data_IF_320043442402
#
_entry.id   IF_320043442402
#
_cell.length_a   1.000
_cell.length_b   1.000
_cell.length_c   1.000
_cell.angle_alpha   90.00
_cell.angle_beta   90.00
_cell.angle_gamma   90.00
#
_symmetry.space_group_name_H-M   'P 1'
#
loop_
_entity.id
_entity.type
_entity.pdbx_description
1 polymer ?
#
# COMPACT_ATOMS: atom_id res chain seq x y z
N UNK A 1 4.78 2.30 -0.69
CA UNK A 1 4.91 3.00 0.20
C UNK A 1 4.32 4.32 0.70
N UNK A 2 4.42 5.24 -0.34
CA UNK A 2 3.79 6.34 -0.16
C UNK A 2 2.40 6.73 0.02
N UNK A 3 1.52 5.77 -1.09
CA UNK A 3 0.19 5.85 -1.16
C UNK A 3 -0.62 5.44 0.50
N UNK A 4 -0.29 4.77 1.04
CA UNK A 4 -0.11 3.53 1.94
C UNK A 4 -0.18 4.99 3.00
N UNK A 5 1.10 5.31 3.31
CA UNK A 5 0.87 6.81 4.10
C UNK A 5 0.51 7.89 3.99
N UNK A 6 -0.13 8.28 2.87
CA UNK A 6 -1.41 8.84 1.97
C UNK A 6 -3.01 8.60 2.72
N UNK A 7 -3.03 7.31 2.83
CA UNK A 7 -4.07 6.94 2.90
C UNK A 7 -4.47 7.03 4.56
N UNK A 8 -3.65 6.51 5.01
CA UNK A 8 -3.12 6.73 6.94
C UNK A 8 -3.18 8.26 7.10
N UNK A 9 -2.48 8.82 6.55
CA UNK A 9 -2.91 10.51 7.03
C UNK A 9 -4.20 10.92 6.54
N UNK A 10 -4.90 10.64 5.81
CA UNK A 10 -6.25 11.08 5.13
C UNK A 10 -6.98 10.55 5.98
N UNK A 11 -6.98 8.99 6.63
CA UNK A 11 -7.82 8.33 7.86
C UNK A 11 -7.61 9.58 9.21
N UNK A 12 -6.38 9.76 9.48
CA UNK A 12 -5.99 10.69 10.90
C UNK A 12 -6.79 11.82 10.37
N UNK A 13 -6.76 12.59 9.66
CA UNK A 13 -7.22 13.65 9.18
C UNK A 13 -8.50 14.00 9.13
N UNK A 14 -9.54 13.10 8.50
CA UNK A 14 -11.11 12.83 8.48
C UNK A 14 -11.27 12.36 10.27
N UNK A 15 -10.75 11.67 10.78
CA UNK A 15 -11.10 11.47 12.20
C UNK A 15 -11.29 12.56 12.86
N UNK A 16 -9.58 13.33 13.30
CA UNK A 16 -9.50 14.91 13.75
C UNK A 16 -10.42 16.14 12.86
N UNK A 17 -10.86 16.19 11.51
CA UNK A 17 -11.60 16.49 11.50
C UNK A 17 -13.09 16.68 11.72
N UNK A 18 -13.81 15.35 11.70
CA UNK A 18 -14.91 14.80 12.51
C UNK A 18 -15.19 15.31 14.09
N UNK A 19 -13.88 14.86 14.87
CA UNK A 19 -14.32 15.43 16.11
C UNK A 19 -14.44 17.12 16.14
N UNK A 20 -13.55 17.61 15.79
CA UNK A 20 -13.80 18.93 15.65
C UNK A 20 -15.18 19.61 15.61
N UNK A 21 -15.66 19.01 14.74
CA UNK A 21 -17.21 19.67 13.83
C UNK A 21 -18.22 19.60 15.03
N UNK A 22 -18.00 17.85 15.51
CA UNK A 22 -18.80 17.58 16.60
C UNK A 22 -18.65 18.39 17.98
N UNK A 23 -17.17 18.38 18.79
CA UNK A 23 -17.35 19.18 19.25
C UNK A 23 -18.37 20.33 19.74
N UNK A 24 -18.31 20.89 18.52
CA UNK A 24 -19.33 22.25 18.90
C UNK A 24 -21.18 21.74 18.66
N UNK A 25 -21.30 20.61 18.71
CA UNK A 25 -22.77 19.74 18.45
C UNK A 25 -22.97 18.68 19.37
N UNK A 26 -22.26 18.13 20.51
CA UNK A 26 -22.31 17.09 21.30
C UNK A 26 -23.40 16.97 22.03
N UNK A 27 -24.01 18.16 23.12
CA UNK A 27 -24.99 17.83 23.29
C UNK A 27 -26.36 17.65 22.24
N UNK A 28 -26.65 18.15 20.71
CA UNK A 28 -27.55 17.80 20.05
C UNK A 28 -27.23 16.53 20.08
N UNK A 29 -26.17 15.71 19.50
CA UNK A 29 -25.54 14.44 19.01
C UNK A 29 -26.00 13.65 20.60
N UNK A 30 -25.91 14.06 21.84
CA UNK A 30 -26.22 13.13 22.87
C UNK A 30 -27.88 12.81 22.69
N UNK A 31 -29.10 14.31 22.47
CA UNK A 31 -30.08 14.20 22.63
C UNK A 31 -30.79 13.60 21.45
N UNK A 32 -30.13 13.56 20.25
CA UNK A 32 -30.68 12.84 19.14
C UNK A 32 -30.47 10.85 19.52
N UNK A 33 -28.86 11.03 19.58
CA UNK A 33 -28.93 9.57 20.56
C UNK A 33 -29.69 8.95 21.34
N UNK A 34 -29.94 9.64 22.51
CA UNK A 34 -31.16 9.25 23.81
C UNK A 34 -32.11 9.18 22.44
N UNK A 35 -33.10 9.71 21.80
CA UNK A 35 -33.81 10.02 21.64
C UNK A 35 -34.14 8.55 20.74
N UNK A 36 -32.72 8.49 19.57
CA UNK A 36 -33.20 7.28 19.15
C UNK A 36 -33.03 5.86 19.40
N UNK A 37 -32.31 6.20 20.75
CA UNK A 37 -31.62 4.50 21.80
C UNK A 37 -33.35 4.21 22.59
N UNK A 38 -34.20 5.10 22.27
CA UNK A 38 -35.66 4.92 23.16
C UNK A 38 -36.39 3.62 22.33
N UNK A 39 -36.27 2.41 23.27
CA UNK A 39 -37.14 1.16 23.24
C UNK A 39 -38.92 1.43 23.39
N UNK A 40 -39.38 1.58 21.84
CA UNK A 40 -40.88 1.58 21.99
C UNK A 40 -41.69 0.14 22.46
N UNK A 41 -40.72 -0.77 22.26
CA UNK A 41 -41.31 -2.02 22.71
C UNK A 41 -40.87 -2.79 24.51
N UNK A 42 -39.89 -1.91 25.03
CA UNK A 42 -39.52 -1.86 26.75
C UNK A 42 -41.00 -1.77 27.07
N UNK A 43 -41.55 -2.41 27.71
CA UNK A 43 -42.86 -2.50 28.75
C UNK A 43 -42.34 -2.09 30.25
N UNK A 44 -40.99 -2.06 30.40
CA UNK A 44 -40.60 -2.09 31.68
C UNK A 44 -39.38 -1.18 31.84
N UNK A 45 -39.00 -1.05 32.79
CA UNK A 45 -37.94 0.13 33.35
C UNK A 45 -36.60 -0.59 33.07
N UNK A 46 -36.10 -0.59 31.90
CA UNK A 46 -34.75 -0.15 31.34
C UNK A 46 -33.60 0.31 32.41
N UNK A 47 -32.60 -0.61 32.67
CA UNK A 47 -31.81 -0.26 33.63
C UNK A 47 -30.46 0.69 32.78
N UNK A 48 -29.89 1.18 33.68
CA UNK A 48 -28.62 2.29 32.67
C UNK A 48 -27.59 1.44 32.24
N UNK A 49 -27.29 -0.25 32.95
CA UNK A 49 -26.25 -1.10 32.26
C UNK A 49 -26.86 -1.50 30.76
N UNK A 50 -28.49 -1.70 30.64
CA UNK A 50 -28.99 -2.32 29.22
C UNK A 50 -28.78 -1.04 27.81
N UNK A 51 -29.32 0.37 29.11
CA UNK A 51 -29.06 1.27 27.54
C UNK A 51 -27.98 2.12 27.54
N UNK A 52 -27.08 2.38 28.35
CA UNK A 52 -25.57 3.14 28.09
C UNK A 52 -24.89 2.03 27.15
N UNK A 53 -24.59 1.01 26.60
CA UNK A 53 -24.07 -0.03 25.45
C UNK A 53 -24.86 0.61 24.50
N UNK A 54 -26.36 0.28 24.23
CA UNK A 54 -26.79 0.83 22.97
C UNK A 54 -26.35 2.32 22.73
N UNK A 55 -26.65 3.21 23.23
CA UNK A 55 -26.65 4.44 23.03
C UNK A 55 -25.15 4.92 22.70
N UNK A 56 -24.07 4.37 23.60
CA UNK A 56 -23.01 4.27 22.71
C UNK A 56 -22.28 3.76 21.60
N UNK A 57 -22.84 2.58 21.10
CA UNK A 57 -23.10 1.80 19.78
C UNK A 57 -23.45 2.69 18.53
N UNK A 58 -25.17 3.56 19.04
CA UNK A 58 -26.16 4.05 18.08
C UNK A 58 -24.75 5.49 18.20
N UNK A 59 -23.98 6.21 19.36
CA UNK A 59 -23.58 7.32 19.28
C UNK A 59 -22.76 6.86 18.17
N UNK A 60 -21.82 6.13 18.30
CA UNK A 60 -20.76 5.92 17.31
C UNK A 60 -21.35 5.26 15.99
N UNK A 61 -22.54 5.20 15.28
CA UNK A 61 -22.72 4.84 14.19
C UNK A 61 -23.29 6.11 13.87
N UNK A 62 -23.87 6.76 14.45
CA UNK A 62 -24.73 8.45 13.79
C UNK A 62 -23.50 9.35 13.33
N UNK A 63 -22.28 9.26 14.49
CA UNK A 63 -21.04 9.49 14.39
C UNK A 63 -20.49 9.71 13.24
N UNK A 64 -20.17 8.23 12.99
CA UNK A 64 -19.22 7.94 11.65
C UNK A 64 -20.51 8.12 10.26
N UNK A 65 -21.85 7.61 10.45
CA UNK A 65 -22.82 7.84 9.29
C UNK A 65 -22.61 9.78 9.10
N UNK A 66 -22.38 10.43 9.59
CA UNK A 66 -23.03 11.60 9.47
C UNK A 66 -21.89 12.44 8.96
N UNK A 67 -20.18 11.68 9.68
CA UNK A 67 -19.22 12.29 8.83
C UNK A 67 -18.79 11.72 8.08
N UNK A 68 -19.30 10.73 7.87
CA UNK A 68 -18.98 10.01 6.11
C UNK A 68 -20.16 11.02 5.20
N UNK A 69 -20.99 11.91 5.82
CA UNK A 69 -21.97 12.42 4.75
C UNK A 69 -21.48 14.02 4.73
N UNK A 70 -21.09 14.11 5.84
CA UNK A 70 -20.32 15.61 5.37
C UNK A 70 -19.26 15.64 4.79
N UNK A 71 -18.29 14.61 5.30
CA UNK A 71 -16.67 14.87 4.51
C UNK A 71 -16.78 14.39 3.08
N UNK A 72 -17.27 13.65 2.54
CA UNK A 72 -17.55 12.96 1.25
C UNK A 72 -17.37 14.49 0.75
N UNK A 73 -18.00 15.51 0.78
CA UNK A 73 -18.00 17.06 -0.20
C UNK A 73 -16.04 17.50 -0.14
N UNK A 74 -15.92 16.93 1.03
CA UNK A 74 -14.36 17.56 1.22
C UNK A 74 -13.36 16.58 0.85
N UNK A 75 -13.77 15.61 0.59
CA UNK A 75 -12.62 14.46 -0.39
C UNK A 75 -11.61 14.74 -1.03
N UNK A 76 -12.25 15.78 -1.58
CA UNK A 76 -10.73 16.42 -2.95
C UNK A 76 -9.96 17.19 -2.37
N UNK A 77 -10.52 18.35 -1.45
CA UNK A 77 -9.50 19.10 -0.66
C UNK A 77 -8.65 18.01 0.48
N UNK A 78 -9.04 17.18 1.04
CA UNK A 78 -8.26 16.38 2.20
C UNK A 78 -7.40 15.43 1.32
N UNK A 79 -7.79 14.98 0.02
CA UNK A 79 -6.76 14.08 -0.88
C UNK A 79 -5.98 15.48 -1.21
N UNK A 80 -5.79 16.75 -1.89
CA UNK A 80 -4.66 17.33 -2.00
C UNK A 80 -4.11 17.68 -0.96
N UNK A 81 -4.43 17.84 0.25
CA UNK A 81 -4.01 18.13 1.52
C UNK A 81 -2.83 17.18 1.88
N UNK A 82 -3.52 15.86 1.99
CA UNK A 82 -2.42 14.33 1.71
C UNK A 82 -1.46 14.49 0.65
N UNK A 83 -1.53 15.17 -0.37
CA UNK A 83 -0.55 14.95 -1.26
C UNK A 83 0.28 15.97 -0.86
N UNK A 84 -0.08 17.43 -0.08
CA UNK A 84 0.53 18.68 -0.37
C UNK A 84 1.57 18.08 0.76
N UNK A 85 1.26 17.37 2.06
CA UNK A 85 2.23 17.21 3.04
C UNK A 85 2.98 15.56 2.62
N UNK A 86 2.74 14.89 2.06
CA UNK A 86 2.91 13.59 1.75
C UNK A 86 3.39 13.62 0.35
N UNK A 87 4.57 14.34 0.08
CA UNK A 87 4.95 14.40 -1.28
C UNK A 87 5.51 12.99 -1.92
N UNK A 88 5.40 12.68 -3.21
CA UNK A 88 5.99 11.87 -4.09
C UNK A 88 7.40 11.37 -3.25
N UNK A 89 8.36 10.36 -3.31
CA UNK A 89 9.18 10.75 -3.15
C UNK A 89 9.32 10.69 -5.04
N UNK A 90 10.65 11.69 -5.20
CA UNK A 90 10.46 11.83 -6.78
C UNK A 90 10.53 10.59 -7.43
N UNK A 91 9.71 10.70 -8.60
CA UNK A 91 10.10 9.51 -9.56
C UNK A 91 10.90 9.40 -10.04
N UNK A 92 11.65 8.40 -9.59
CA UNK A 92 13.84 8.32 -9.43
C UNK A 92 13.98 8.68 -10.78
N UNK A 93 14.60 9.54 -10.61
CA UNK A 93 15.89 9.65 -11.49
C UNK A 93 16.36 8.29 -12.50
N UNK A 94 16.16 8.34 -13.82
CA UNK A 94 16.62 7.52 -13.92
C UNK A 94 16.90 5.82 -13.58
N UNK A 95 16.44 4.68 -13.47
CA UNK A 95 16.64 3.98 -12.88
C UNK A 95 17.44 3.22 -12.35
N UNK A 96 18.48 3.50 -11.06
CA UNK A 96 20.12 3.28 -10.77
C UNK A 96 20.00 2.04 -11.77
N UNK A 97 19.45 0.99 -12.00
CA UNK A 97 19.67 0.20 -13.18
C UNK A 97 18.63 -0.16 -13.85
N UNK A 98 18.91 -0.10 -15.29
CA UNK A 98 17.82 -0.15 -16.35
C UNK A 98 17.92 -1.88 -16.54
N UNK A 99 16.84 -2.43 -16.94
CA UNK A 99 16.21 -3.95 -17.48
C UNK A 99 17.22 -3.16 -18.82
N UNK A 100 18.28 -4.77 -19.21
CA UNK A 100 18.85 -5.10 -20.13
C UNK A 100 18.11 -5.92 -21.21
N UNK A 101 17.37 -6.93 -20.50
CA UNK A 101 16.27 -7.83 -21.75
C UNK A 101 14.78 -7.48 -21.72
N UNK A 102 14.63 -6.78 -21.18
CA UNK A 102 12.81 -6.07 -21.59
C UNK A 102 13.26 -5.33 -22.92
N UNK A 103 11.98 -5.92 -23.57
CA UNK A 103 12.33 -4.98 -25.11
C UNK A 103 11.01 -4.68 -25.07
N UNK A 104 10.12 -3.67 -25.36
CA UNK A 104 8.75 -3.43 -25.25
C UNK A 104 8.05 -3.57 -27.37
N UNK A 105 8.62 -3.87 -28.13
CA UNK A 105 8.56 -4.59 -29.04
C UNK A 105 8.00 -6.18 -28.99
N UNK A 106 8.62 -6.74 -28.41
CA UNK A 106 8.10 -8.07 -28.20
C UNK A 106 6.91 -8.41 -26.85
N UNK A 107 6.39 -6.97 -26.70
CA UNK A 107 5.06 -7.27 -25.73
C UNK A 107 3.76 -7.97 -26.92
N UNK A 108 3.59 -7.72 -28.22
CA UNK A 108 2.77 -8.44 -29.06
C UNK A 108 3.40 -9.74 -29.02
N UNK A 109 4.18 -10.75 -28.56
CA UNK A 109 4.77 -11.82 -28.95
C UNK A 109 4.78 -12.28 -27.37
N UNK A 110 4.30 -12.85 -26.43
CA UNK A 110 3.87 -13.31 -25.73
C UNK A 110 5.08 -14.02 -25.03
N UNK A 111 5.43 -15.29 -25.72
CA UNK A 111 6.25 -16.39 -25.46
C UNK A 111 7.81 -15.75 -25.47
N UNK A 112 8.08 -15.21 -26.44
CA UNK A 112 9.58 -14.30 -26.79
C UNK A 112 9.33 -13.34 -25.36
N UNK A 113 8.57 -12.35 -24.98
CA UNK A 113 8.40 -11.37 -23.95
C UNK A 113 8.93 -12.05 -22.63
N UNK A 114 7.98 -13.39 -22.17
CA UNK A 114 8.50 -14.32 -20.92
C UNK A 114 9.91 -14.85 -21.28
N UNK A 115 10.63 -15.29 -22.22
CA UNK A 115 11.97 -15.45 -22.17
C UNK A 115 12.74 -14.03 -21.79
N UNK A 116 12.49 -13.17 -22.16
CA UNK A 116 13.18 -11.93 -21.63
C UNK A 116 12.99 -11.60 -20.28
N UNK A 117 11.85 -11.40 -19.72
CA UNK A 117 11.34 -11.01 -18.16
C UNK A 117 12.39 -12.86 -17.31
N UNK A 118 12.35 -13.93 -17.65
CA UNK A 118 13.12 -14.75 -17.34
C UNK A 118 14.56 -14.50 -17.35
N UNK A 119 15.45 -13.68 -18.45
CA UNK A 119 16.64 -13.68 -18.15
C UNK A 119 16.74 -12.05 -17.56
N UNK A 120 15.88 -11.38 -17.63
CA UNK A 120 16.08 -10.77 -16.23
C UNK A 120 15.31 -10.95 -14.56
N UNK A 121 15.17 -11.78 -14.55
CA UNK A 121 15.14 -12.16 -12.99
C UNK A 121 16.24 -13.31 -13.08
N UNK A 122 16.57 -13.85 -13.87
CA UNK A 122 18.07 -14.21 -13.98
C UNK A 122 19.04 -12.95 -12.97
N UNK A 123 19.07 -11.69 -13.61
CA UNK A 123 19.62 -11.01 -13.11
C UNK A 123 19.26 -10.73 -11.79
N UNK A 124 18.15 -10.01 -11.76
CA UNK A 124 17.31 -10.12 -10.40
C UNK A 124 18.41 -10.65 -9.56
N UNK A 125 18.04 -12.63 -9.22
CA UNK A 125 18.54 -13.21 -8.72
C UNK A 125 20.16 -12.92 -8.06
N UNK A 126 21.13 -12.57 -9.19
CA UNK A 126 22.56 -12.42 -9.50
C UNK A 126 22.49 -11.31 -8.06
N UNK A 127 21.89 -10.07 -8.69
CA UNK A 127 22.11 -9.09 -7.21
C UNK A 127 21.92 -9.77 -5.97
N UNK A 128 20.63 -10.26 -6.06
CA UNK A 128 19.84 -11.13 -4.45
C UNK A 128 21.08 -11.60 -3.98
N UNK A 129 21.95 -12.74 -4.59
CA UNK A 129 23.14 -13.72 -4.23
C UNK A 129 24.59 -12.56 -3.68
N UNK A 130 24.26 -11.54 -4.60
CA UNK A 130 25.41 -10.39 -4.78
C UNK A 130 24.92 -9.93 -2.95
N UNK A 131 24.09 -9.36 -2.89
CA UNK A 131 23.74 -9.07 -1.32
C UNK A 131 23.83 -9.46 -0.28
N UNK A 132 23.20 -10.56 -0.86
CA UNK A 132 23.30 -11.59 0.40
C UNK A 132 24.89 -11.85 0.89
N UNK A 133 25.65 -12.25 -0.04
CA UNK A 133 26.85 -12.47 0.17
C UNK A 133 27.83 -11.09 0.82
N UNK A 134 27.49 -10.40 0.61
CA UNK A 134 27.99 -8.46 1.15
C UNK A 134 27.64 -8.04 2.63
N UNK A 135 26.65 -9.00 2.58
CA UNK A 135 25.75 -9.22 3.98
C UNK A 135 26.23 -9.56 5.20
N UNK A 136 26.97 -10.69 4.88
CA UNK A 136 27.81 -11.62 5.52
C UNK A 136 29.20 -10.79 6.37
N UNK A 137 29.73 -10.45 5.13
CA UNK A 137 31.12 -9.39 5.12
C UNK A 137 30.40 -8.12 6.11
N UNK A 138 29.40 -7.26 5.90
CA UNK A 138 29.03 -6.14 6.59
C UNK A 138 28.89 -6.70 8.10
N UNK A 139 28.54 -7.89 8.58
CA UNK A 139 28.17 -8.60 9.71
C UNK A 139 29.37 -8.58 10.60
N UNK A 140 30.91 -9.36 9.87
CA UNK A 140 31.68 -9.43 10.69
C UNK A 140 32.67 -8.57 10.53
N UNK A 141 32.28 -7.80 9.87
CA UNK A 141 33.67 -6.61 9.84
C UNK A 141 33.14 -5.42 10.44
N UNK A 142 31.90 -4.92 10.24
CA UNK A 142 30.93 -3.90 10.92
C UNK A 142 31.50 -2.50 10.64
N UNK A 143 31.31 -2.17 9.24
CA UNK A 143 32.27 -1.72 8.40
C UNK A 143 31.17 -0.60 7.96
N UNK A 144 30.52 0.69 8.46
CA UNK A 144 29.86 1.87 8.09
C UNK A 144 29.94 2.04 6.15
N UNK A 145 30.65 2.06 5.57
CA UNK A 145 31.12 1.92 4.38
C UNK A 145 30.36 0.99 3.13
N UNK A 146 30.08 -0.30 4.14
CA UNK A 146 29.49 -1.49 3.45
C UNK A 146 28.00 -1.42 3.57
N UNK A 147 27.65 -0.65 4.23
CA UNK A 147 26.03 -0.66 4.57
C UNK A 147 25.45 0.26 3.11
N UNK A 148 26.68 1.25 2.92
CA UNK A 148 25.74 1.96 1.58
C UNK A 148 25.93 1.31 0.42
N UNK A 149 26.75 0.47 0.39
CA UNK A 149 26.78 -0.63 -1.05
C UNK A 149 25.63 -1.34 -0.59
N UNK A 150 25.06 -2.07 0.67
CA UNK A 150 24.26 -2.87 0.99
C UNK A 150 22.80 -2.36 0.01
N UNK A 151 22.28 -1.18 0.80
CA UNK A 151 21.22 0.07 -0.04
C UNK A 151 21.35 -0.10 -1.65
N UNK A 152 22.70 0.28 -1.93
CA UNK A 152 22.72 0.47 -3.46
C UNK A 152 22.23 -0.67 -4.40
N UNK A 153 22.84 -2.22 -3.70
CA UNK A 153 22.25 -3.31 -4.38
C UNK A 153 20.49 -3.43 -4.02
N UNK A 154 20.39 -2.68 -2.45
CA UNK A 154 18.50 -3.02 -2.83
C UNK A 154 18.01 -2.34 -3.53
N UNK A 155 18.32 -0.83 -3.76
CA UNK A 155 17.96 0.36 -4.91
C UNK A 155 17.87 -0.46 -6.35
N UNK A 156 19.12 -1.61 -6.40
CA UNK A 156 19.14 -2.14 -8.23
C UNK A 156 18.24 -3.13 -8.20
N UNK A 157 17.97 -3.59 -6.79
CA UNK A 157 16.91 -4.91 -7.05
C UNK A 157 15.24 -4.47 -7.29
N UNK A 158 15.41 -3.66 -6.58
CA UNK A 158 13.47 -2.46 -6.27
C UNK A 158 13.58 -2.14 -7.99
N UNK A 159 14.55 -1.42 -8.37
CA UNK A 159 14.75 -0.81 -9.64
C UNK A 159 14.52 -1.86 -10.95
N UNK A 160 14.85 -3.28 -10.74
CA UNK A 160 14.06 -4.41 -11.57
C UNK A 160 13.25 -4.64 -11.63
N UNK A 161 12.65 -5.34 -10.08
CA UNK A 161 11.39 -5.14 -9.70
C UNK A 161 10.58 -4.85 -10.20
N UNK A 162 10.35 -2.90 -10.35
CA UNK A 162 9.36 -2.57 -10.74
C UNK A 162 9.42 -2.83 -12.35
N UNK A 163 10.49 -2.73 -12.63
CA UNK A 163 10.39 -2.91 -14.45
C UNK A 163 10.05 -4.17 -14.46
N UNK A 164 10.77 -5.36 -14.17
CA UNK A 164 9.53 -6.59 -14.51
C UNK A 164 7.79 -6.59 -14.46
N UNK A 165 7.75 -5.74 -12.98
CA UNK A 165 6.23 -5.98 -12.98
C UNK A 165 5.16 -5.42 -13.49
N UNK A 166 5.83 -3.98 -14.54
CA UNK A 166 5.60 -2.85 -15.12
C UNK A 166 5.31 -3.84 -16.46
N UNK A 167 6.06 -4.31 -17.26
CA UNK A 167 6.55 -4.92 -18.53
C UNK A 167 5.62 -6.39 -18.43
N UNK A 168 5.51 -7.29 -17.23
CA UNK A 168 4.75 -8.25 -17.40
C UNK A 168 3.18 -7.78 -17.24
N UNK A 169 2.90 -6.67 -16.72
CA UNK A 169 1.72 -5.79 -16.75
C UNK A 169 1.23 -5.90 -18.29
N UNK A 170 2.13 -5.25 -18.55
CA UNK A 170 2.00 -4.94 -20.61
C UNK A 170 1.37 -6.18 -20.96
N UNK A 171 2.22 -7.08 -20.78
CA UNK A 171 2.15 -8.60 -21.45
C UNK A 171 0.94 -9.36 -21.06
N UNK A 172 0.09 -8.92 -20.21
CA UNK A 172 -0.71 -9.61 -19.34
C UNK A 172 -2.07 -8.96 -19.82
N UNK A 173 -2.02 -7.97 -20.71
CA UNK A 173 -2.95 -7.17 -21.81
C UNK A 173 -3.13 -7.88 -22.94
N UNK A 174 -2.10 -8.75 -23.29
CA UNK A 174 -2.24 -9.45 -24.43
C UNK A 174 -3.15 -10.74 -24.62
N UNK A 175 -3.24 -11.70 -25.51
CA UNK A 175 -4.11 -13.01 -25.51
C UNK A 175 -3.16 -13.54 -25.65
N UNK A 176 -2.94 -14.28 -23.95
CA UNK A 176 -2.45 -15.39 -24.07
C UNK A 176 -2.92 -16.51 -23.94
N UNK A 177 -2.01 -17.53 -24.16
CA UNK A 177 -2.21 -18.92 -23.82
C UNK A 177 -2.36 -19.29 -22.37
N UNK A 178 -3.06 -20.98 -22.23
CA UNK A 178 -3.36 -21.44 -20.96
C UNK A 178 -1.79 -21.47 -19.86
N UNK A 179 -0.76 -22.00 -20.86
CA UNK A 179 0.90 -21.66 -20.58
C UNK A 179 1.78 -20.28 -20.27
N UNK A 180 1.69 -19.51 -20.88
CA UNK A 180 1.68 -18.29 -20.95
C UNK A 180 1.02 -17.36 -19.92
N UNK A 181 -0.08 -17.67 -19.40
CA UNK A 181 -0.77 -17.36 -18.09
C UNK A 181 -0.31 -17.41 -17.01
N UNK A 182 0.14 -18.96 -16.84
CA UNK A 182 0.58 -19.47 -15.89
C UNK A 182 2.02 -19.14 -15.45
N UNK A 183 2.89 -19.30 -16.95
CA UNK A 183 4.19 -18.24 -16.59
C UNK A 183 4.48 -16.76 -16.26
N UNK A 184 3.46 -16.05 -16.35
CA UNK A 184 3.14 -15.15 -16.07
C UNK A 184 3.09 -14.84 -14.32
N UNK A 185 2.13 -15.80 -14.26
CA UNK A 185 2.27 -16.25 -12.85
C UNK A 185 3.70 -16.06 -11.93
N UNK A 186 3.68 -17.05 -12.19
CA UNK A 186 5.18 -17.89 -12.04
C UNK A 186 6.42 -16.59 -11.80
N UNK A 187 6.20 -15.96 -13.00
CA UNK A 187 7.72 -14.84 -12.80
C UNK A 187 7.29 -14.16 -11.78
N UNK A 188 5.60 -13.22 -11.91
CA UNK A 188 5.67 -12.25 -10.61
C UNK A 188 5.57 -12.68 -9.79
N UNK A 189 5.49 -13.85 -9.36
CA UNK A 189 5.42 -14.81 -7.90
C UNK A 189 6.98 -14.72 -7.50
N UNK A 190 7.93 -15.32 -8.60
CA UNK A 190 9.72 -15.11 -8.68
C UNK A 190 9.94 -13.98 -8.50
N UNK A 191 9.74 -12.73 -9.01
CA UNK A 191 10.30 -11.30 -8.72
C UNK A 191 9.69 -10.87 -7.41
N UNK A 192 8.41 -11.40 -6.97
CA UNK A 192 8.36 -10.78 -5.04
C UNK A 192 9.00 -11.42 -4.39
N UNK A 193 9.56 -12.85 -4.94
CA UNK A 193 10.14 -13.51 -3.59
C UNK A 193 11.73 -12.94 -3.53
N UNK A 194 12.15 -12.56 -5.06
CA UNK A 194 13.48 -12.28 -5.20
C UNK A 194 13.57 -10.76 -3.92
N UNK A 195 12.87 -9.73 -4.32
CA UNK A 195 12.46 -8.48 -3.89
C UNK A 195 12.44 -8.73 -2.32
N UNK A 196 11.40 -10.03 -1.47
CA UNK A 196 11.02 -9.90 -0.11
C UNK A 196 13.37 -10.61 0.05
N UNK A 197 13.69 -11.32 -0.45
CA UNK A 197 14.87 -11.80 0.24
C UNK A 197 15.93 -10.34 0.05
N UNK A 198 15.80 -9.75 -0.60
CA UNK A 198 16.76 -8.04 -0.71
C UNK A 198 16.22 -7.73 0.70
N UNK A 199 14.98 -7.14 1.01
CA UNK A 199 14.23 -6.40 1.85
C UNK A 199 15.16 -7.19 3.10
N UNK A 200 15.21 -8.26 3.31
CA UNK A 200 15.33 -8.87 4.58
C UNK A 200 16.85 -8.94 5.18
N UNK A 201 17.55 -8.53 3.85
CA UNK A 201 18.98 -8.11 4.46
C UNK A 201 19.34 -6.83 4.25
N UNK A 202 18.29 -5.96 4.13
CA UNK A 202 18.79 -5.01 4.54
C UNK A 202 18.24 -4.54 6.07
#
# INVERSE_FOLDING_TARGET
>A
PTEAVRAAFVHVLFNVAGVLIWIAFIDQLVDFVQWMSVDVRSTGAETAAERVPRQIANAHTVFNLANTFILIWFAHPIARLATYFVKDKPEASEPVLKAKYLDEVLISTPSLAMDRVRMELGRMGERVVAMIQKSADVVLEGRESELAKLEALDEEIDALFDQIAHYLGKVSAQALSKTEAADLSLYLSTANVLENMGDRVE
#
